data_IF_500303873645
#
_entry.id   IF_500303873645
#
_cell.length_a   1.000
_cell.length_b   1.000
_cell.length_c   1.000
_cell.angle_alpha   90.00
_cell.angle_beta   90.00
_cell.angle_gamma   90.00
#
_symmetry.space_group_name_H-M   'P 1'
#
loop_
_entity.id
_entity.type
_entity.pdbx_description
1 polymer ?
#
# COMPACT_ATOMS: atom_id res chain seq x y z
N UNK A 1 -6.05 -16.24 15.68
CA UNK A 1 -5.21 -17.12 15.62
C UNK A 1 -5.37 -17.69 16.85
N UNK A 2 -5.12 -17.59 18.07
CA UNK A 2 -5.45 -18.26 19.27
C UNK A 2 -7.27 -18.53 19.37
N UNK A 3 -8.16 -17.69 19.41
CA UNK A 3 -9.25 -18.51 18.66
C UNK A 3 -9.67 -19.01 18.08
N UNK A 4 -8.87 -19.62 16.63
CA UNK A 4 -8.71 -20.87 15.98
C UNK A 4 -7.79 -21.83 16.53
N UNK A 5 -7.46 -21.83 17.46
CA UNK A 5 -6.66 -22.88 18.24
C UNK A 5 -5.31 -22.85 17.76
N UNK A 6 -4.74 -21.57 17.15
CA UNK A 6 -2.88 -21.19 16.80
C UNK A 6 -2.33 -21.51 18.34
N UNK A 7 -1.80 -21.71 18.57
CA UNK A 7 -0.85 -21.33 19.46
C UNK A 7 0.84 -20.84 18.88
N UNK A 8 1.32 -21.10 19.72
CA UNK A 8 2.95 -20.76 18.98
C UNK A 8 3.47 -21.54 17.70
N UNK A 9 4.01 -19.96 16.93
CA UNK A 9 4.40 -20.62 15.14
C UNK A 9 5.93 -20.30 14.78
N UNK A 10 6.51 -21.42 14.06
CA UNK A 10 7.88 -21.00 13.72
C UNK A 10 7.73 -20.29 12.73
N UNK A 11 7.26 -19.41 11.98
CA UNK A 11 7.25 -18.56 10.85
C UNK A 11 5.54 -18.04 10.34
N UNK A 12 6.06 -16.88 9.99
CA UNK A 12 5.12 -16.03 9.94
C UNK A 12 5.13 -14.90 8.46
N UNK A 13 4.73 -15.49 7.28
CA UNK A 13 5.15 -14.65 6.14
C UNK A 13 3.93 -13.38 5.65
N UNK A 14 3.79 -12.24 5.62
CA UNK A 14 3.16 -11.32 4.88
C UNK A 14 3.45 -10.76 3.46
N UNK A 15 2.89 -11.23 2.58
CA UNK A 15 3.12 -10.84 1.25
C UNK A 15 2.18 -9.75 0.97
N UNK A 16 2.71 -8.50 1.27
CA UNK A 16 1.87 -6.90 1.34
C UNK A 16 1.65 -6.37 -0.13
N UNK A 17 0.60 -6.55 -0.31
CA UNK A 17 0.62 -5.92 -1.86
C UNK A 17 -1.55 -6.36 -2.37
N UNK A 18 -1.43 -5.42 -3.75
CA UNK A 18 -2.77 -6.16 -3.97
C UNK A 18 -2.53 -7.75 -5.00
N UNK A 19 -2.93 -8.29 -4.68
CA UNK A 19 -3.27 -9.58 -5.42
C UNK A 19 -3.30 -9.71 -7.28
N UNK A 20 -2.57 -10.25 -7.62
CA UNK A 20 -2.93 -10.69 -9.45
C UNK A 20 -4.45 -10.45 -9.50
N UNK A 21 -5.29 -11.12 -8.83
CA UNK A 21 -6.84 -11.16 -8.99
C UNK A 21 -6.78 -9.89 -8.81
N UNK A 22 -6.57 -8.97 -8.16
CA UNK A 22 -7.18 -8.09 -7.95
C UNK A 22 -6.68 -6.65 -8.69
N UNK A 23 -5.61 -7.09 -9.61
CA UNK A 23 -5.28 -5.85 -10.81
C UNK A 23 -6.03 -6.68 -12.16
N UNK A 24 -6.74 -8.46 -11.93
CA UNK A 24 -6.85 -8.57 -13.16
C UNK A 24 -8.59 -8.63 -13.41
N UNK A 25 -9.40 -8.58 -12.32
CA UNK A 25 -10.62 -7.98 -11.84
C UNK A 25 -11.23 -6.72 -12.55
N UNK A 26 -11.11 -6.70 -13.69
CA UNK A 26 -12.09 -5.50 -14.39
C UNK A 26 -12.93 -4.48 -13.68
N UNK A 27 -12.81 -3.24 -13.70
CA UNK A 27 -13.87 -2.96 -13.23
C UNK A 27 -13.97 -2.57 -11.68
N UNK A 28 -12.26 -2.12 -11.29
CA UNK A 28 -12.43 -1.58 -9.78
C UNK A 28 -11.63 -0.49 -9.41
N UNK A 29 -10.93 0.07 -10.49
CA UNK A 29 -9.85 0.87 -10.72
C UNK A 29 -8.73 0.75 -9.86
N UNK A 30 -8.03 -0.37 -9.84
CA UNK A 30 -6.86 -0.26 -9.45
C UNK A 30 -5.78 -0.29 -10.45
N UNK A 31 -6.14 0.10 -11.77
CA UNK A 31 -5.37 0.31 -13.00
C UNK A 31 -5.27 1.57 -13.72
N UNK A 32 -4.37 1.70 -14.48
CA UNK A 32 -5.20 2.61 -15.32
C UNK A 32 -5.04 1.85 -17.34
N UNK A 33 -5.13 0.55 -16.96
CA UNK A 33 -5.57 -0.22 -18.07
C UNK A 33 -7.11 0.15 -18.69
N UNK A 34 -8.08 0.29 -17.48
CA UNK A 34 -9.30 0.63 -18.34
C UNK A 34 -9.60 1.94 -17.31
N UNK A 35 -9.63 2.75 -18.39
CA UNK A 35 -10.04 4.33 -17.72
C UNK A 35 -11.39 4.50 -17.06
N UNK A 36 -12.57 3.83 -18.01
CA UNK A 36 -14.04 3.71 -17.57
C UNK A 36 -14.16 2.90 -16.30
N UNK A 37 -13.58 1.86 -15.55
CA UNK A 37 -13.76 1.11 -14.32
C UNK A 37 -14.20 2.05 -13.46
N UNK A 38 -15.21 2.46 -12.79
CA UNK A 38 -15.52 3.01 -11.32
C UNK A 38 -14.20 2.83 -10.68
N UNK A 39 -13.96 4.63 -9.57
CA UNK A 39 -12.86 4.44 -8.44
C UNK A 39 -13.18 4.03 -7.18
N UNK A 40 -12.80 2.94 -7.62
CA UNK A 40 -13.20 1.52 -6.19
C UNK A 40 -12.02 1.85 -5.36
N UNK A 41 -11.04 0.92 -5.67
CA UNK A 41 -10.10 0.85 -4.89
C UNK A 41 -10.49 0.05 -3.81
N UNK A 42 -11.23 -0.68 -3.02
CA UNK A 42 -11.66 -1.81 -2.15
C UNK A 42 -10.78 -3.33 -2.42
N UNK A 43 -10.05 -3.68 -1.40
CA UNK A 43 -9.95 -4.51 -1.57
C UNK A 43 -10.49 -5.87 -1.04
N UNK A 44 -11.20 -5.85 -0.35
CA UNK A 44 -12.67 -6.46 0.15
C UNK A 44 -13.99 -5.97 -0.06
N UNK A 45 -14.75 -5.24 -0.75
CA UNK A 45 -15.78 -4.98 -1.05
C UNK A 45 -17.26 -5.14 -0.56
N UNK A 46 -17.22 -6.40 0.33
CA UNK A 46 -18.57 -6.89 1.12
C UNK A 46 -17.93 -6.30 2.38
N UNK A 47 -17.03 -5.77 2.82
CA UNK A 47 -17.00 -5.70 4.43
C UNK A 47 -16.07 -4.06 4.00
N UNK A 48 -16.09 -3.59 2.65
CA UNK A 48 -15.50 -2.38 3.48
C UNK A 48 -16.79 -1.46 2.36
N UNK A 49 -16.95 -0.33 3.22
CA UNK A 49 -17.87 0.95 2.60
C UNK A 49 -17.83 1.39 1.32
N UNK A 50 -16.21 2.94 2.15
CA UNK A 50 -15.55 3.32 1.14
C UNK A 50 -14.98 3.38 0.01
N UNK A 51 -15.14 3.82 -1.28
CA UNK A 51 -14.51 3.82 -2.22
C UNK A 51 -13.53 5.17 -2.05
N UNK A 52 -12.69 4.78 -3.29
CA UNK A 52 -11.68 6.21 -3.69
C UNK A 52 -12.52 7.09 -4.15
N UNK A 53 -13.49 6.78 -4.70
CA UNK A 53 -14.88 7.93 -5.27
C UNK A 53 -15.55 8.74 -3.91
N UNK A 54 -15.78 7.68 -3.08
CA UNK A 54 -16.08 8.52 -1.75
C UNK A 54 -15.47 9.51 -1.23
N UNK A 55 -13.86 9.00 -1.10
CA UNK A 55 -12.98 9.80 -0.72
C UNK A 55 -12.06 10.98 -1.09
N UNK A 56 -12.44 11.31 -2.38
CA UNK A 56 -12.16 12.29 -3.16
C UNK A 56 -13.51 13.27 -3.56
N UNK A 57 -14.27 12.67 -3.19
CA UNK A 57 -15.53 13.61 -3.40
C UNK A 57 -16.07 14.03 -2.05
N UNK A 58 -15.83 13.30 -1.12
CA UNK A 58 -16.22 14.32 0.36
C UNK A 58 -15.29 14.57 1.30
N UNK A 59 -13.80 14.41 1.10
CA UNK A 59 -12.89 14.78 2.06
C UNK A 59 -12.80 16.49 1.73
N UNK A 60 -12.02 17.15 2.88
CA UNK A 60 -11.72 18.37 2.32
C UNK A 60 -10.24 18.69 1.80
N UNK A 61 -9.90 19.58 1.27
CA UNK A 61 -8.65 20.09 0.58
C UNK A 61 -7.65 19.54 1.68
N UNK A 62 -7.59 20.31 2.40
CA UNK A 62 -6.32 19.38 3.83
C UNK A 62 -6.38 18.36 3.84
N UNK A 63 -7.37 17.78 4.38
CA UNK A 63 -7.54 16.35 4.31
C UNK A 63 -6.97 15.31 2.56
N UNK A 64 -7.38 15.75 1.63
CA UNK A 64 -6.77 15.59 0.44
C UNK A 64 -5.52 15.43 0.45
N UNK A 65 -5.29 16.67 0.86
CA UNK A 65 -3.60 16.92 0.81
C UNK A 65 -2.55 15.89 1.51
N UNK A 66 -2.83 15.84 2.55
CA UNK A 66 -2.65 14.38 4.04
C UNK A 66 -2.77 13.13 3.07
N UNK A 67 -3.72 12.95 2.45
CA UNK A 67 -3.81 11.65 1.97
C UNK A 67 -2.88 11.31 1.03
N UNK A 68 -3.40 12.52 -0.11
CA UNK A 68 -1.86 12.13 -1.28
C UNK A 68 -0.37 12.57 -0.43
N UNK A 69 -0.45 13.32 0.15
CA UNK A 69 1.00 13.35 0.85
C UNK A 69 1.89 12.46 1.13
N UNK A 70 0.98 11.12 2.21
CA UNK A 70 1.16 9.66 1.92
C UNK A 70 2.67 8.93 1.04
N UNK A 71 1.96 9.63 -0.06
CA UNK A 71 2.91 8.77 -1.21
C UNK A 71 3.80 9.52 -2.06
N UNK A 72 3.33 11.44 -2.12
CA UNK A 72 4.19 11.89 -3.17
C UNK A 72 4.34 13.34 -2.29
N UNK A 73 5.73 14.03 -3.51
CA UNK A 73 5.32 15.37 -2.31
C UNK A 73 4.65 16.53 -2.00
N UNK A 74 5.03 16.77 -1.15
CA UNK A 74 3.49 18.11 -0.39
C UNK A 74 3.17 19.12 -1.47
N UNK A 75 3.95 19.36 -2.44
CA UNK A 75 3.85 20.31 -3.42
C UNK A 75 2.62 19.92 -4.60
N UNK A 76 3.15 19.04 -4.80
CA UNK A 76 2.34 18.05 -6.01
C UNK A 76 0.92 17.20 -5.19
N UNK A 77 0.88 17.35 -4.00
CA UNK A 77 0.07 16.63 -3.13
C UNK A 77 -1.14 17.93 -3.05
N UNK A 78 -0.79 19.30 -2.81
CA UNK A 78 -1.50 20.31 -2.11
C UNK A 78 -2.24 20.52 -3.70
N UNK A 79 -1.62 20.84 -4.54
CA UNK A 79 -1.86 20.54 -5.93
C UNK A 79 -3.10 19.86 -6.68
N UNK A 80 -2.79 18.73 -6.47
CA UNK A 80 -3.88 17.61 -7.01
C UNK A 80 -5.20 17.53 -6.25
N UNK A 81 -5.11 18.00 -4.44
CA UNK A 81 -5.77 18.00 -3.70
C UNK A 81 -7.02 19.12 -4.13
N UNK A 82 -6.04 20.62 -4.62
CA UNK A 82 -6.93 21.76 -5.02
C UNK A 82 -7.71 21.20 -6.34
N UNK A 83 -7.35 20.68 -7.32
CA UNK A 83 -7.53 20.43 -8.85
C UNK A 83 -8.69 19.23 -8.62
N UNK A 84 -8.38 18.34 -7.37
CA UNK A 84 -9.81 17.74 -7.07
C UNK A 84 -11.11 18.03 -6.53
N UNK A 85 -10.96 19.21 -5.26
CA UNK A 85 -11.97 20.35 -5.08
C UNK A 85 -12.27 20.73 -6.03
N UNK A 86 -11.81 21.39 -7.03
CA UNK A 86 -11.87 22.31 -8.31
C UNK A 86 -13.13 21.81 -9.16
N UNK A 87 -12.19 20.34 -9.57
CA UNK A 87 -13.39 19.05 -10.19
C UNK A 87 -14.42 19.27 -9.87
N UNK A 88 -14.56 18.57 -8.39
CA UNK A 88 -15.96 18.10 -8.30
C UNK A 88 -16.98 18.76 -7.82
N UNK A 89 -16.66 20.07 -7.68
CA UNK A 89 -17.76 20.95 -8.19
C UNK A 89 -18.78 21.30 -9.19
N UNK A 90 -17.83 21.05 -10.45
CA UNK A 90 -18.49 20.91 -11.75
C UNK A 90 -19.26 19.58 -11.94
N UNK A 91 -18.21 18.38 -11.74
CA UNK A 91 -19.17 16.87 -12.14
C UNK A 91 -18.54 16.36 -11.01
N UNK A 92 -18.94 14.99 -10.22
CA UNK A 92 -17.99 13.94 -9.19
C UNK A 92 -17.18 13.59 -10.19
N UNK A 93 -16.34 13.03 -9.12
CA UNK A 93 -15.54 11.74 -10.13
C UNK A 93 -15.64 10.81 -9.74
N UNK A 94 -16.29 10.16 -10.41
CA UNK A 94 -16.84 8.47 -10.80
C UNK A 94 -15.45 7.56 -10.80
N UNK A 95 -15.01 7.39 -11.95
CA UNK A 95 -14.16 6.97 -13.00
C UNK A 95 -12.66 7.37 -12.92
N UNK A 96 -11.61 6.31 -12.87
CA UNK A 96 -10.58 6.46 -13.62
C UNK A 96 -10.21 7.74 -14.66
N UNK A 97 -11.14 7.49 -15.34
CA UNK A 97 -10.48 8.44 -16.32
C UNK A 97 -10.98 9.84 -15.62
N UNK A 98 -11.80 10.16 -14.91
CA UNK A 98 -12.59 11.47 -14.15
C UNK A 98 -11.25 11.93 -13.02
N UNK A 99 -10.71 11.06 -12.43
CA UNK A 99 -9.69 11.59 -11.41
C UNK A 99 -8.57 11.90 -12.44
N UNK A 100 -8.11 10.80 -13.31
CA UNK A 100 -7.19 11.43 -14.45
C UNK A 100 -7.13 12.77 -14.90
N UNK A 101 -8.25 13.13 -15.08
CA UNK A 101 -8.17 14.55 -15.70
C UNK A 101 -7.38 15.83 -14.83
N UNK A 102 -7.85 15.19 -13.28
CA UNK A 102 -7.36 16.57 -12.47
C UNK A 102 -5.93 16.64 -11.87
N UNK A 103 -5.48 15.54 -12.26
CA UNK A 103 -3.62 14.85 -12.19
C UNK A 103 -2.89 15.41 -13.48
N UNK A 104 -3.49 15.81 -14.30
CA UNK A 104 -2.80 15.82 -15.59
C UNK A 104 -2.12 16.80 -15.72
N UNK A 105 -1.86 17.58 -14.85
CA UNK A 105 -0.25 18.46 -14.53
C UNK A 105 0.78 17.87 -14.28
N UNK A 106 0.58 16.15 -13.64
CA UNK A 106 1.41 15.69 -13.05
C UNK A 106 2.68 15.28 -14.32
N UNK A 107 4.14 15.79 -14.05
CA UNK A 107 4.66 15.09 -15.07
C UNK A 107 5.33 13.61 -15.05
N UNK A 108 5.22 13.24 -16.36
CA UNK A 108 5.71 11.79 -16.17
C UNK A 108 7.12 11.25 -15.91
N UNK A 109 7.76 11.05 -15.05
CA UNK A 109 9.11 10.72 -14.92
C UNK A 109 9.39 9.13 -15.23
N UNK A 110 9.88 9.02 -15.90
CA UNK A 110 10.70 7.45 -16.88
C UNK A 110 9.12 6.39 -17.17
N UNK A 111 9.11 5.93 -17.17
CA UNK A 111 8.26 4.53 -17.50
C UNK A 111 6.63 4.34 -16.78
N UNK A 112 6.67 5.71 -15.74
CA UNK A 112 5.15 5.19 -14.37
C UNK A 112 4.18 6.48 -15.08
N UNK A 113 3.49 5.44 -15.13
CA UNK A 113 2.14 6.77 -15.19
C UNK A 113 2.39 7.89 -13.84
N UNK A 114 2.18 8.92 -14.44
CA UNK A 114 2.36 9.99 -13.69
C UNK A 114 1.56 10.43 -12.06
N UNK A 115 0.09 9.58 -12.56
CA UNK A 115 -1.03 9.23 -11.09
C UNK A 115 -0.72 8.06 -10.46
N UNK A 116 0.47 7.18 -10.30
CA UNK A 116 0.43 6.09 -9.78
C UNK A 116 1.10 6.45 -8.29
N UNK A 117 1.56 7.56 -7.91
CA UNK A 117 1.69 7.96 -6.25
C UNK A 117 0.50 8.43 -5.79
N UNK A 118 -0.58 9.12 -6.68
CA UNK A 118 -1.98 9.22 -5.91
C UNK A 118 -2.78 8.15 -5.94
N UNK A 119 -2.60 7.36 -7.32
CA UNK A 119 -3.50 5.95 -6.99
C UNK A 119 -2.97 5.17 -5.71
N UNK A 120 -1.68 5.06 -5.67
CA UNK A 120 -1.08 4.21 -4.28
C UNK A 120 -1.63 5.16 -3.27
N UNK A 121 -1.91 6.12 -2.92
CA UNK A 121 -2.09 7.01 -1.57
C UNK A 121 -3.42 6.45 -1.52
N UNK A 122 -4.56 7.01 -2.30
CA UNK A 122 -5.97 6.22 -2.31
C UNK A 122 -6.01 5.18 -1.77
N UNK A 123 -4.77 3.90 -2.27
CA UNK A 123 -5.37 2.92 -2.08
C UNK A 123 -5.06 2.35 -0.84
N UNK A 124 -3.72 3.06 -0.43
CA UNK A 124 -3.18 2.89 0.82
C UNK A 124 -4.83 3.69 2.21
N UNK A 125 -5.45 5.00 1.95
CA UNK A 125 -6.72 5.35 2.58
C UNK A 125 -7.59 4.50 2.03
N UNK A 126 -8.45 3.68 1.39
CA UNK A 126 -9.13 2.89 1.23
C UNK A 126 -9.03 1.56 2.51
N UNK A 127 -8.20 1.37 2.35
CA UNK A 127 -7.79 0.00 2.95
C UNK A 127 -7.25 -0.13 3.85
N UNK A 128 -6.63 1.14 4.22
CA UNK A 128 -5.89 1.28 5.80
C UNK A 128 -5.09 1.02 5.96
N UNK A 129 -4.24 0.51 4.62
CA UNK A 129 -2.92 -0.58 4.19
C UNK A 129 -2.37 -0.19 5.51
N UNK A 130 -1.71 0.33 5.51
CA UNK A 130 -0.30 0.90 6.65
C UNK A 130 -1.02 1.22 8.29
N UNK A 131 -2.15 1.27 8.29
CA UNK A 131 -2.29 0.94 9.80
C UNK A 131 -2.95 -0.31 10.42
N UNK A 132 -3.30 -1.24 9.23
CA UNK A 132 -3.52 -2.68 10.31
C UNK A 132 -2.73 -3.29 9.61
N UNK A 133 -1.05 -2.69 9.01
CA UNK A 133 0.46 -3.65 9.14
C UNK A 133 0.77 -3.44 10.55
N UNK A 134 0.66 -2.09 10.73
CA UNK A 134 1.31 -1.24 12.55
C UNK A 134 0.22 -2.08 13.67
N UNK A 135 -1.03 -2.53 13.50
CA UNK A 135 -1.58 -3.26 14.10
C UNK A 135 -1.20 -4.83 13.66
N UNK A 136 -0.57 -5.19 13.15
CA UNK A 136 -0.82 -6.66 12.70
C UNK A 136 0.63 -7.16 12.98
N UNK A 137 1.73 -6.30 13.28
CA UNK A 137 3.08 -6.59 13.12
C UNK A 137 3.93 -7.06 14.68
N UNK A 138 3.04 -6.43 15.79
CA UNK A 138 3.00 -6.65 17.06
C UNK A 138 2.53 -7.98 17.21
N UNK A 139 1.30 -8.58 17.38
CA UNK A 139 0.24 -9.42 16.92
C UNK A 139 1.31 -10.80 16.48
N UNK A 140 1.42 -10.63 14.88
CA UNK A 140 1.80 -11.75 15.06
C UNK A 140 3.92 -12.22 15.26
N UNK A 141 4.30 -10.90 15.46
CA UNK A 141 5.94 -11.61 16.67
C UNK A 141 5.19 -11.93 17.92
N UNK A 142 4.18 -11.60 18.15
CA UNK A 142 3.77 -12.17 19.65
C UNK A 142 3.50 -13.49 19.72
N UNK A 143 2.82 -14.06 18.54
CA UNK A 143 2.35 -15.25 17.75
C UNK A 143 3.69 -16.09 17.42
N UNK A 144 5.06 -15.82 17.73
CA UNK A 144 6.32 -16.53 17.40
C UNK A 144 6.56 -16.96 18.91
N UNK A 145 7.34 -18.66 17.91
CA UNK A 145 8.24 -19.17 18.91
C UNK A 145 9.43 -18.76 18.66
N UNK A 146 10.48 -19.16 20.19
CA UNK A 146 11.63 -18.56 20.03
C UNK A 146 12.41 -19.15 19.14
N UNK A 147 13.14 -18.61 18.25
CA UNK A 147 13.83 -19.24 17.47
C UNK A 147 13.04 -19.21 15.83
N UNK A 148 11.64 -18.51 16.15
CA UNK A 148 10.66 -18.55 14.77
C UNK A 148 11.22 -17.17 14.05
N UNK A 149 11.01 -17.34 12.79
CA UNK A 149 10.95 -16.03 11.81
C UNK A 149 9.53 -15.35 11.12
N UNK A 150 9.76 -13.96 11.10
CA UNK A 150 9.05 -12.95 10.43
C UNK A 150 9.41 -12.57 9.55
N UNK A 151 8.75 -13.18 8.40
CA UNK A 151 8.97 -13.05 7.00
C UNK A 151 8.11 -11.73 6.41
N UNK A 152 8.35 -10.63 5.92
CA UNK A 152 7.67 -9.02 5.72
C UNK A 152 8.05 -8.76 3.79
N UNK A 153 7.69 -9.10 2.94
CA UNK A 153 7.40 -8.66 1.52
C UNK A 153 6.66 -7.71 1.51
N UNK A 154 7.25 -6.37 1.01
CA UNK A 154 6.94 -4.89 0.86
C UNK A 154 6.88 -4.70 -0.47
N UNK A 155 6.32 -3.59 -1.29
CA UNK A 155 5.85 -2.82 -2.54
C UNK A 155 6.31 -1.73 -2.15
N UNK A 156 5.97 -0.93 -1.64
CA UNK A 156 6.49 0.35 -1.39
C UNK A 156 7.17 0.87 -0.25
N UNK A 157 7.92 2.21 -0.53
CA UNK A 157 8.89 2.24 0.94
C UNK A 157 8.09 2.82 2.22
N UNK A 158 6.86 2.66 1.92
CA UNK A 158 6.10 3.70 3.00
C UNK A 158 5.67 2.40 4.43
N UNK A 159 5.44 1.01 3.75
CA UNK A 159 5.46 -0.24 4.35
C UNK A 159 6.71 -0.87 4.54
N UNK A 160 7.77 -0.80 3.88
CA UNK A 160 9.08 -1.05 3.67
C UNK A 160 9.71 -0.85 5.04
N UNK A 161 9.17 1.22 5.12
CA UNK A 161 9.94 2.28 6.74
C UNK A 161 8.73 1.14 7.53
N UNK A 162 7.78 1.02 7.72
CA UNK A 162 7.49 0.40 9.46
C UNK A 162 7.89 -0.18 9.37
N UNK A 163 8.23 -1.87 8.54
CA UNK A 163 8.79 -2.89 8.90
C UNK A 163 9.79 -2.71 9.59
N UNK A 164 10.91 -1.82 8.88
CA UNK A 164 11.87 -1.97 8.96
C UNK A 164 12.30 -1.10 10.43
N UNK A 165 11.01 -0.39 10.47
CA UNK A 165 11.16 1.10 11.84
C UNK A 165 10.93 -0.43 13.28
N UNK A 166 9.85 -1.17 13.12
CA UNK A 166 9.48 -2.51 13.54
C UNK A 166 10.45 -3.78 14.22
N UNK A 167 11.40 -3.59 13.10
CA UNK A 167 12.64 -5.00 13.24
C UNK A 167 13.49 -3.47 14.12
N UNK A 168 14.15 -2.70 13.70
CA UNK A 168 14.67 -2.17 14.78
C UNK A 168 14.25 -2.07 16.03
N UNK A 169 13.43 -1.66 16.57
CA UNK A 169 12.52 -1.45 17.87
C UNK A 169 12.71 -3.19 18.02
N UNK A 170 12.42 -4.08 17.69
CA UNK A 170 12.58 -5.79 18.32
C UNK A 170 14.33 -5.79 18.42
N UNK A 171 15.07 -5.57 18.10
CA UNK A 171 16.13 -5.86 17.88
C UNK A 171 16.96 -5.03 19.34
N UNK A 172 16.58 -3.75 19.30
CA UNK A 172 17.15 -3.03 20.26
C UNK A 172 16.63 -3.36 21.42
N UNK A 173 15.53 -3.85 21.53
CA UNK A 173 14.71 -4.77 22.73
C UNK A 173 15.43 -5.91 23.36
N UNK A 174 16.07 -6.55 22.53
CA UNK A 174 17.17 -7.57 22.38
C UNK A 174 16.03 -9.12 22.37
N UNK A 175 14.61 -8.48 21.99
CA UNK A 175 13.67 -9.54 21.98
C UNK A 175 13.67 -10.83 20.68
N UNK A 176 14.88 -9.80 19.51
CA UNK A 176 14.62 -9.89 18.09
C UNK A 176 16.17 -9.69 17.68
N UNK A 177 16.46 -10.48 16.77
CA UNK A 177 17.79 -10.12 15.50
C UNK A 177 17.21 -10.20 14.27
N UNK A 178 17.76 -9.64 13.65
CA UNK A 178 17.76 -8.48 11.85
C UNK A 178 18.59 -9.47 11.24
N UNK A 179 17.96 -10.84 10.32
CA UNK A 179 18.74 -11.36 9.77
C UNK A 179 18.82 -11.25 8.35
N UNK A 180 18.38 -9.72 8.14
CA UNK A 180 18.56 -9.13 6.25
C UNK A 180 18.52 -7.83 6.69
N UNK A 181 20.12 -7.55 6.99
CA UNK A 181 20.26 -6.02 7.26
C UNK A 181 19.98 -4.92 6.08
N UNK A 182 19.70 -5.54 4.83
CA UNK A 182 19.32 -5.00 3.71
C UNK A 182 17.82 -6.10 3.22
N UNK A 183 17.18 -4.83 2.49
CA UNK A 183 15.82 -6.26 2.16
C UNK A 183 16.88 -6.76 1.14
N UNK A 184 15.85 -8.05 0.93
CA UNK A 184 16.15 -8.66 -0.52
C UNK A 184 15.59 -8.17 -1.50
N UNK A 185 16.10 -7.90 -2.50
CA UNK A 185 15.40 -7.29 -4.10
C UNK A 185 15.41 -8.78 -4.63
N UNK A 186 14.33 -8.38 -5.69
CA UNK A 186 13.90 -9.67 -6.80
C UNK A 186 15.30 -9.46 -7.61
N UNK A 187 15.89 -10.44 -8.29
CA UNK A 187 16.56 -10.59 -9.41
C UNK A 187 16.44 -10.02 -10.94
N UNK A 188 17.26 -9.52 -11.18
CA UNK A 188 16.95 -8.98 -12.97
C UNK A 188 16.19 -10.41 -13.73
N UNK A 189 16.58 -11.53 -13.84
CA UNK A 189 15.65 -12.72 -14.18
C UNK A 189 14.35 -12.85 -13.66
N UNK A 190 14.12 -12.13 -12.40
CA UNK A 190 12.85 -12.48 -11.82
C UNK A 190 11.95 -11.73 -11.91
N UNK A 191 12.30 -10.03 -12.13
CA UNK A 191 11.78 -9.07 -12.54
C UNK A 191 11.19 -9.00 -14.18
N UNK A 192 12.59 -9.72 -15.56
CA UNK A 192 11.95 -10.21 -16.26
C UNK A 192 10.64 -11.19 -16.79
N UNK A 193 10.59 -12.19 -15.73
CA UNK A 193 9.78 -13.44 -15.54
C UNK A 193 8.63 -12.51 -14.64
N UNK A 194 8.37 -11.84 -13.96
CA UNK A 194 7.70 -11.53 -12.99
C UNK A 194 7.46 -10.01 -12.66
N UNK A 195 7.48 -8.78 -14.04
CA UNK A 195 7.37 -7.22 -13.78
C UNK A 195 6.45 -7.08 -12.71
N UNK A 196 5.90 -7.64 -12.05
CA UNK A 196 5.55 -6.99 -10.83
C UNK A 196 6.19 -7.03 -9.33
N UNK A 197 7.20 -7.77 -9.44
CA UNK A 197 8.02 -7.79 -8.14
C UNK A 197 9.22 -6.83 -8.09
N UNK A 198 9.47 -6.48 -9.33
CA UNK A 198 10.16 -5.64 -9.20
C UNK A 198 10.61 -4.04 -8.34
N UNK A 199 9.60 -4.13 -7.63
CA UNK A 199 9.38 -3.41 -6.20
C UNK A 199 9.51 -3.96 -4.85
N UNK A 200 9.17 -5.44 -4.93
CA UNK A 200 9.41 -6.18 -3.99
C UNK A 200 10.67 -6.04 -2.69
N UNK A 201 10.40 -5.80 -1.73
CA UNK A 201 11.69 -5.69 -0.33
C UNK A 201 11.08 -6.57 0.88
N UNK A 202 12.14 -7.54 0.52
CA UNK A 202 12.00 -9.00 1.64
C UNK A 202 12.93 -8.32 3.06
N UNK A 203 12.28 -8.42 4.30
CA UNK A 203 13.06 -8.42 5.13
C UNK A 203 12.42 -9.59 5.98
N UNK A 204 13.62 -10.00 6.80
CA UNK A 204 13.72 -11.25 7.95
C UNK A 204 13.68 -10.72 9.40
N UNK A 205 13.17 -11.53 10.27
CA UNK A 205 13.34 -11.28 11.70
C UNK A 205 13.27 -12.55 12.47
N UNK A 206 14.09 -12.83 13.33
CA UNK A 206 14.26 -14.45 13.95
C UNK A 206 14.02 -13.30 15.36
N UNK A 207 13.18 -13.66 15.99
CA UNK A 207 12.37 -13.89 17.56
C UNK A 207 13.90 -15.03 18.55
N UNK A 208 14.32 -14.11 19.14
CA UNK A 208 15.25 -15.04 20.38
C UNK A 208 14.21 -15.57 21.24
#
# INVERSE_FOLDING_TARGET
>A
AEANGFGKVNGILFDLGVSNVHFKTRGRGFSFIDESSPLDMRLDPENQRVTAADLVNALREDQLEEMFGQAMPRHEAAKLARKVVESRVETRIETVADFLRTSSFLRRKGKLNPATKAFLAMRIAVNLELKNLEEALPGAFGLLASGGSLLVISFHSLEDRLVKNFFKEKKASGEARIKTKKPLVPSEEEVKINPKSRSARLRVLIKI
#
